data_IF_612672469983
#
_entry.id   IF_612672469983
#
_cell.length_a   1.000
_cell.length_b   1.000
_cell.length_c   1.000
_cell.angle_alpha   90.00
_cell.angle_beta   90.00
_cell.angle_gamma   90.00
#
_symmetry.space_group_name_H-M   'P 1'
#
loop_
_entity.id
_entity.type
_entity.pdbx_description
1 polymer ?
#
# COMPACT_ATOMS: atom_id res chain seq x y z
N UNK A 1 -5.01 55.93 -45.03
CA UNK A 1 -4.25 54.50 -45.52
C UNK A 1 -4.48 53.79 -44.66
N UNK A 2 -5.44 52.86 -44.00
CA UNK A 2 -6.15 51.72 -43.18
C UNK A 2 -5.00 50.79 -43.35
N UNK A 3 -5.13 49.55 -42.69
CA UNK A 3 -4.64 48.82 -42.05
C UNK A 3 -5.66 47.21 -42.23
N UNK A 4 -5.41 46.96 -43.34
CA UNK A 4 -6.45 45.34 -43.47
C UNK A 4 -6.77 44.34 -42.52
N UNK A 5 -8.04 44.24 -42.27
CA UNK A 5 -8.26 43.02 -41.15
C UNK A 5 -8.32 42.19 -42.57
N UNK A 6 -7.66 40.93 -42.24
CA UNK A 6 -7.92 39.46 -42.65
C UNK A 6 -8.30 38.54 -42.39
N UNK A 7 -9.72 38.30 -42.48
CA UNK A 7 -10.82 36.93 -41.85
C UNK A 7 -10.99 36.03 -42.63
N UNK A 8 -10.43 35.27 -41.94
CA UNK A 8 -10.97 33.47 -42.82
C UNK A 8 -11.94 32.73 -42.14
N UNK A 9 -12.54 31.17 -41.96
CA UNK A 9 -14.00 31.38 -41.18
C UNK A 9 -14.00 30.34 -40.54
N UNK A 10 -15.13 30.02 -39.80
CA UNK A 10 -15.26 29.20 -38.58
C UNK A 10 -15.61 27.47 -39.42
N UNK A 11 -15.61 26.60 -38.34
CA UNK A 11 -16.12 25.03 -38.57
C UNK A 11 -16.36 24.74 -36.77
N UNK A 12 -17.92 24.51 -37.24
CA UNK A 12 -18.91 24.25 -36.42
C UNK A 12 -17.90 22.42 -36.13
N UNK A 13 -18.14 22.53 -34.40
CA UNK A 13 -18.24 21.43 -34.07
C UNK A 13 -18.92 20.78 -32.61
N UNK A 14 -19.73 20.32 -32.86
CA UNK A 14 -20.89 19.90 -32.36
C UNK A 14 -20.05 18.95 -30.94
N UNK A 15 -20.13 18.87 -29.88
CA UNK A 15 -20.31 17.70 -28.91
C UNK A 15 -21.55 17.41 -28.17
N UNK A 16 -22.24 16.95 -28.57
CA UNK A 16 -23.02 16.41 -28.09
C UNK A 16 -22.91 15.55 -26.44
N UNK A 17 -24.05 16.21 -25.82
CA UNK A 17 -24.09 15.81 -24.59
C UNK A 17 -24.00 13.88 -24.20
N UNK A 18 -23.12 13.50 -23.39
CA UNK A 18 -23.49 12.20 -23.10
C UNK A 18 -23.47 12.65 -21.21
N UNK A 19 -24.42 12.66 -20.54
CA UNK A 19 -24.92 12.42 -19.30
C UNK A 19 -25.00 10.74 -19.33
N UNK A 20 -23.48 10.14 -18.55
CA UNK A 20 -23.32 8.77 -18.63
C UNK A 20 -24.12 9.47 -17.22
N UNK A 21 -24.99 8.94 -16.23
CA UNK A 21 -25.25 8.68 -15.14
C UNK A 21 -25.02 7.16 -14.79
N UNK A 22 -24.05 7.30 -13.53
CA UNK A 22 -23.72 6.15 -13.18
C UNK A 22 -24.27 5.55 -11.81
N UNK A 23 -25.46 4.96 -12.62
CA UNK A 23 -26.16 4.14 -11.14
C UNK A 23 -25.25 2.96 -11.09
N UNK A 24 -25.28 2.93 -9.76
CA UNK A 24 -24.89 1.43 -9.33
C UNK A 24 -26.16 -0.21 -9.39
N UNK A 25 -25.82 -0.65 -10.56
CA UNK A 25 -26.54 -1.69 -10.53
C UNK A 25 -25.55 -2.54 -9.92
N UNK A 26 -26.29 -2.84 -9.04
CA UNK A 26 -25.68 -3.83 -7.72
C UNK A 26 -26.72 -5.25 -7.79
N UNK A 27 -25.75 -5.91 -8.96
CA UNK A 27 -26.41 -7.36 -9.14
C UNK A 27 -25.43 -8.17 -7.97
N UNK A 28 -26.32 -8.48 -7.27
CA UNK A 28 -25.57 -9.54 -5.94
C UNK A 28 -24.21 -11.16 -7.35
N UNK A 29 -23.50 -11.12 -6.64
CA UNK A 29 -23.05 -12.63 -7.19
C UNK A 29 -23.54 -13.26 -7.24
N UNK A 30 -23.68 -14.87 -8.58
CA UNK A 30 -24.05 -15.65 -8.56
C UNK A 30 -23.34 -16.76 -7.31
N UNK A 31 -23.74 -17.80 -6.29
CA UNK A 31 -23.09 -18.22 -5.32
C UNK A 31 -21.92 -19.16 -6.27
N UNK A 32 -21.38 -19.47 -7.20
CA UNK A 32 -20.47 -19.50 -7.94
C UNK A 32 -19.36 -18.71 -7.96
N UNK A 33 -19.68 -17.67 -8.49
CA UNK A 33 -18.79 -16.72 -8.17
C UNK A 33 -18.22 -16.33 -6.84
N UNK A 34 -19.45 -15.99 -5.98
CA UNK A 34 -18.64 -15.99 -4.81
C UNK A 34 -17.64 -16.75 -4.16
N UNK A 35 -17.83 -17.88 -4.76
CA UNK A 35 -16.64 -19.38 -4.50
C UNK A 35 -16.08 -18.76 -4.60
N UNK A 36 -15.80 -18.73 -6.31
CA UNK A 36 -14.64 -18.71 -7.16
C UNK A 36 -13.70 -17.24 -7.01
N UNK A 37 -14.32 -16.06 -6.13
CA UNK A 37 -13.59 -14.69 -5.53
C UNK A 37 -13.19 -15.24 -3.93
N UNK A 38 -13.92 -16.53 -3.45
CA UNK A 38 -13.49 -16.87 -1.79
C UNK A 38 -12.42 -17.66 -2.00
N UNK A 39 -11.94 -18.28 -3.54
CA UNK A 39 -10.92 -19.53 -4.02
C UNK A 39 -9.50 -18.42 -4.15
N UNK A 40 -9.86 -16.92 -4.76
CA UNK A 40 -8.73 -16.28 -5.18
C UNK A 40 -7.82 -15.52 -4.27
N UNK A 41 -6.77 -15.30 -4.87
CA UNK A 41 -5.75 -14.01 -3.91
C UNK A 41 -6.31 -12.71 -3.93
N UNK A 42 -6.26 -11.41 -3.67
CA UNK A 42 -6.53 -10.35 -3.75
C UNK A 42 -5.52 -9.78 -2.46
N UNK A 43 -5.57 -8.13 -3.35
CA UNK A 43 -4.43 -7.37 -3.15
C UNK A 43 -5.55 -5.84 -2.80
N UNK A 44 -5.29 -5.70 -1.34
CA UNK A 44 -6.43 -4.59 -0.70
C UNK A 44 -5.34 -3.29 -0.27
N UNK A 45 -5.98 -2.46 -0.90
CA UNK A 45 -4.75 -1.28 -0.93
C UNK A 45 -5.00 -0.71 0.41
N UNK A 46 -4.85 -0.58 1.41
CA UNK A 46 -5.12 -0.25 2.42
C UNK A 46 -4.72 1.64 2.87
N UNK A 47 -4.19 2.15 2.10
CA UNK A 47 -3.74 3.73 2.20
C UNK A 47 -2.74 3.53 1.10
N UNK A 48 -3.07 4.81 0.50
CA UNK A 48 -2.57 5.39 -1.04
C UNK A 48 -2.06 7.09 -1.18
N UNK A 49 -1.54 7.43 0.46
CA UNK A 49 -1.33 8.84 0.64
C UNK A 49 0.14 8.53 1.31
N UNK A 50 0.54 9.65 0.77
CA UNK A 50 1.95 9.95 1.22
C UNK A 50 2.20 9.33 3.10
N UNK A 51 3.50 10.39 3.21
CA UNK A 51 3.85 10.41 4.93
C UNK A 51 3.23 11.17 5.70
N UNK A 52 2.45 12.07 5.10
CA UNK A 52 1.53 13.16 5.88
C UNK A 52 0.22 12.51 5.97
N UNK A 53 -0.31 11.68 5.05
CA UNK A 53 -1.57 11.31 4.83
C UNK A 53 -2.58 12.73 4.19
N UNK A 54 -3.59 12.11 3.72
CA UNK A 54 -4.63 13.10 2.86
C UNK A 54 -6.25 12.94 3.20
N UNK A 55 -6.76 14.30 3.61
CA UNK A 55 -5.84 15.67 3.50
C UNK A 55 -4.61 15.93 4.31
N UNK A 56 -4.43 16.62 3.87
CA UNK A 56 -2.92 17.38 5.13
C UNK A 56 -3.85 18.28 5.31
N UNK A 57 -3.66 18.05 6.85
CA UNK A 57 -4.43 18.96 7.76
C UNK A 57 -3.82 20.77 8.02
N UNK A 58 -2.59 20.27 7.49
CA UNK A 58 -2.15 22.03 7.06
C UNK A 58 -2.96 23.00 5.73
N UNK A 59 -3.23 22.18 4.75
CA UNK A 59 -4.09 22.89 4.17
C UNK A 59 -4.80 22.98 4.38
N UNK A 60 -6.01 22.38 5.62
CA UNK A 60 -7.22 22.59 6.01
C UNK A 60 -7.48 23.77 6.87
N UNK A 61 -6.42 23.70 8.35
CA UNK A 61 -6.45 25.06 9.05
C UNK A 61 -5.91 26.14 8.72
N UNK A 62 -4.71 25.65 7.69
CA UNK A 62 -4.11 27.20 7.53
C UNK A 62 -4.36 27.61 4.92
N UNK A 63 -5.57 27.43 5.09
CA UNK A 63 -5.81 27.65 3.59
C UNK A 63 -4.85 28.56 2.59
N UNK A 64 -4.63 27.92 1.45
CA UNK A 64 -3.93 29.13 0.52
C UNK A 64 -4.83 29.59 -0.26
N UNK A 65 -4.32 30.72 -0.78
CA UNK A 65 -4.89 31.11 -1.74
C UNK A 65 -4.94 30.81 -3.19
N UNK A 66 -5.16 30.16 -4.43
CA UNK A 66 -6.38 28.98 -4.28
C UNK A 66 -6.09 28.35 -3.01
N UNK A 67 -7.29 27.41 -2.20
CA UNK A 67 -7.43 26.26 -1.31
C UNK A 67 -6.80 24.92 -2.18
N UNK A 68 -6.40 24.14 -1.76
CA UNK A 68 -5.90 23.24 -2.41
C UNK A 68 -7.34 22.21 -1.79
N UNK A 69 -7.72 22.30 -3.31
CA UNK A 69 -8.98 21.47 -4.33
C UNK A 69 -8.91 20.10 -3.78
N UNK A 70 -7.63 19.34 -3.59
CA UNK A 70 -7.71 18.16 -3.03
C UNK A 70 -8.38 17.64 -1.54
N UNK A 71 -7.12 18.25 -0.93
CA UNK A 71 -7.43 18.30 0.58
C UNK A 71 -8.90 18.79 0.55
N UNK A 72 -9.68 19.77 -0.09
CA UNK A 72 -10.71 20.40 -0.18
C UNK A 72 -12.23 19.15 0.09
N UNK A 73 -11.69 18.42 -0.94
CA UNK A 73 -12.47 17.30 -1.35
C UNK A 73 -12.61 16.00 -0.52
N UNK A 74 -11.48 16.24 -0.20
CA UNK A 74 -11.21 14.81 0.59
C UNK A 74 -12.35 14.80 2.28
N UNK A 75 -13.13 16.12 2.72
CA UNK A 75 -13.65 16.03 3.63
C UNK A 75 -15.63 16.27 3.29
N UNK A 76 -15.42 15.86 1.75
CA UNK A 76 -16.79 16.08 0.82
C UNK A 76 -17.90 14.86 1.15
N UNK A 77 -17.08 13.91 1.06
CA UNK A 77 -17.58 12.48 1.69
C UNK A 77 -17.08 11.63 3.03
N UNK A 78 -17.77 10.68 3.74
CA UNK A 78 -17.41 9.80 4.41
C UNK A 78 -15.69 9.09 3.85
N UNK A 79 -14.66 8.85 5.01
CA UNK A 79 -13.47 8.27 4.44
C UNK A 79 -13.77 7.22 3.45
N UNK A 80 -14.79 6.12 3.65
CA UNK A 80 -14.79 4.97 3.34
C UNK A 80 -15.34 5.07 1.80
N UNK A 81 -16.06 6.08 1.48
CA UNK A 81 -16.18 6.76 -0.19
C UNK A 81 -15.93 7.76 -0.91
N UNK A 82 -14.66 8.27 -0.06
CA UNK A 82 -13.82 9.35 -0.49
C UNK A 82 -12.46 9.06 -1.36
N UNK A 83 -12.08 8.88 -2.38
CA UNK A 83 -11.10 8.32 -3.01
C UNK A 83 -9.74 9.49 -2.85
N UNK A 84 -10.35 10.48 -2.31
CA UNK A 84 -9.03 11.75 -1.85
C UNK A 84 -8.99 11.74 -0.41
N UNK A 85 -9.30 11.27 0.83
CA UNK A 85 -9.20 10.90 1.97
C UNK A 85 -8.20 9.52 1.70
N UNK A 86 -7.17 9.74 2.18
CA UNK A 86 -5.92 8.43 2.25
C UNK A 86 -5.02 8.53 3.03
N UNK A 87 -5.29 7.35 4.09
CA UNK A 87 -4.33 6.57 4.66
C UNK A 87 -2.98 6.32 3.96
N UNK A 88 -1.65 6.42 5.30
CA UNK A 88 -0.58 6.02 4.66
C UNK A 88 0.13 5.13 3.48
N UNK A 89 0.49 4.67 3.06
CA UNK A 89 0.84 4.01 2.00
C UNK A 89 0.97 2.41 2.93
N UNK A 90 0.09 1.45 2.55
CA UNK A 90 0.02 0.07 3.17
C UNK A 90 -0.58 -0.89 2.45
N UNK A 91 -0.30 -1.98 1.98
CA UNK A 91 -0.91 -3.07 1.10
C UNK A 91 -1.39 -4.58 1.90
N UNK A 92 -2.67 -4.64 1.91
CA UNK A 92 -2.74 -6.18 2.46
C UNK A 92 -3.18 -7.12 1.44
N UNK A 93 -2.33 -8.05 1.32
CA UNK A 93 -2.35 -9.07 0.33
C UNK A 93 -3.01 -10.24 1.32
N UNK A 94 -4.46 -10.96 0.83
CA UNK A 94 -5.17 -11.78 0.96
C UNK A 94 -4.83 -12.92 0.00
N UNK A 95 -3.61 -13.82 0.46
CA UNK A 95 -3.39 -15.00 -0.18
C UNK A 95 -3.83 -16.35 0.07
N UNK A 96 -4.96 -16.21 -1.25
CA UNK A 96 -5.02 -17.84 -1.15
C UNK A 96 -3.98 -19.03 -1.08
N UNK A 97 -3.87 -19.92 -0.58
CA UNK A 97 -3.29 -20.91 -0.41
C UNK A 97 -3.51 -22.31 -1.68
N UNK A 98 -3.03 -23.03 -2.17
CA UNK A 98 -3.61 -24.42 -2.67
C UNK A 98 -4.68 -25.05 -2.12
N UNK A 99 -4.65 -25.40 -0.48
CA UNK A 99 -5.73 -25.92 -0.18
C UNK A 99 -7.28 -25.09 0.43
N UNK A 100 -7.22 -24.03 -0.21
CA UNK A 100 -8.22 -22.91 0.10
C UNK A 100 -7.50 -22.01 1.78
N UNK A 101 -6.67 -22.28 2.00
CA UNK A 101 -6.95 -21.18 3.13
C UNK A 101 -6.32 -20.16 2.90
N UNK A 102 -6.77 -18.84 3.49
CA UNK A 102 -6.51 -17.54 3.38
C UNK A 102 -5.35 -17.74 4.17
N UNK A 103 -4.57 -16.72 3.83
CA UNK A 103 -3.34 -15.91 4.75
C UNK A 103 -3.41 -14.48 4.12
N UNK A 104 -3.30 -13.42 5.75
CA UNK A 104 -3.34 -12.42 5.29
C UNK A 104 -1.83 -11.67 5.91
N UNK A 105 -1.23 -11.21 4.70
CA UNK A 105 0.37 -10.59 4.73
C UNK A 105 -0.15 -8.99 4.10
N UNK A 106 0.28 -7.79 5.22
CA UNK A 106 0.76 -6.85 5.58
C UNK A 106 1.99 -6.34 4.96
N UNK A 107 1.90 -5.56 3.82
CA UNK A 107 3.27 -4.38 3.89
C UNK A 107 3.02 -3.04 4.39
N UNK A 108 3.62 -2.53 5.01
CA UNK A 108 3.53 -1.38 6.36
C UNK A 108 2.63 -1.32 7.13
N UNK A 109 3.22 -0.55 8.28
CA UNK A 109 2.44 -0.73 9.46
C UNK A 109 2.12 0.77 9.84
N UNK A 110 1.84 2.27 9.34
CA UNK A 110 1.71 2.83 9.75
C UNK A 110 1.20 3.69 10.40
N UNK A 111 1.35 5.16 11.05
CA UNK A 111 0.63 5.83 11.77
C UNK A 111 -1.18 5.81 11.80
N UNK A 112 -1.31 5.29 10.39
CA UNK A 112 -2.91 5.18 10.20
C UNK A 112 -3.45 3.91 10.19
N UNK A 113 -2.73 3.28 10.91
CA UNK A 113 -2.90 1.86 10.86
C UNK A 113 -3.95 1.51 11.35
N UNK A 114 -4.88 2.38 13.09
CA UNK A 114 -5.92 1.90 13.35
C UNK A 114 -7.48 2.11 12.51
N UNK A 115 -6.88 3.17 11.39
CA UNK A 115 -8.03 3.72 10.77
C UNK A 115 -8.27 2.66 9.48
N UNK A 116 -7.48 2.34 9.10
CA UNK A 116 -7.18 1.47 7.57
C UNK A 116 -8.05 -0.23 8.45
N UNK A 117 -7.55 -0.51 9.35
CA UNK A 117 -8.17 -1.61 9.95
C UNK A 117 -9.88 -1.10 10.00
N UNK A 118 -10.01 -0.47 10.75
CA UNK A 118 -11.95 0.03 11.19
C UNK A 118 -12.41 0.48 9.57
N UNK A 119 -11.36 1.05 8.34
CA UNK A 119 -11.89 0.75 7.24
C UNK A 119 -11.90 -0.53 6.21
N UNK A 120 -10.97 -0.87 6.13
CA UNK A 120 -10.55 -2.13 5.41
C UNK A 120 -10.71 -3.41 5.67
N UNK A 121 -10.13 -3.92 6.65
CA UNK A 121 -10.54 -5.37 7.49
C UNK A 121 -12.01 -5.10 7.86
N UNK A 122 -12.66 -4.55 7.98
CA UNK A 122 -13.96 -4.38 8.51
C UNK A 122 -14.94 -4.55 7.12
N UNK A 123 -14.38 -3.88 5.83
CA UNK A 123 -15.12 -4.11 4.88
C UNK A 123 -14.80 -5.21 4.04
N UNK A 124 -13.86 -5.77 4.19
CA UNK A 124 -13.23 -7.15 3.33
C UNK A 124 -13.46 -8.20 4.37
N UNK A 125 -14.11 -8.78 5.63
CA UNK A 125 -14.11 -9.04 6.86
C UNK A 125 -12.61 -9.74 7.22
N UNK A 126 -11.11 -9.17 7.06
CA UNK A 126 -10.41 -9.51 7.24
C UNK A 126 -10.13 -10.15 9.02
N UNK A 127 -9.99 -11.22 9.23
CA UNK A 127 -10.13 -11.77 10.46
C UNK A 127 -8.99 -11.53 11.60
N UNK A 128 -7.63 -11.49 10.61
CA UNK A 128 -6.54 -11.69 11.57
C UNK A 128 -5.42 -10.86 10.28
N UNK A 129 -4.20 -10.75 11.09
CA UNK A 129 -2.75 -10.59 10.04
C UNK A 129 -1.95 -11.95 10.65
N UNK A 130 -1.42 -12.82 9.08
CA UNK A 130 -0.58 -13.61 9.68
C UNK A 130 1.10 -13.24 9.54
N UNK A 131 1.04 -12.38 8.35
CA UNK A 131 2.77 -12.31 8.60
C UNK A 131 2.26 -10.30 8.29
N UNK A 132 3.74 -9.30 8.59
CA UNK A 132 4.13 -7.90 8.11
C UNK A 132 5.58 -8.40 7.48
N UNK A 133 5.49 -7.17 6.61
CA UNK A 133 6.43 -6.58 5.67
C UNK A 133 6.93 -5.17 6.15
N UNK A 134 7.57 -4.93 6.68
CA UNK A 134 8.00 -3.53 6.71
C UNK A 134 9.40 -3.08 5.95
N UNK A 135 8.67 -2.14 5.28
CA UNK A 135 9.94 -1.61 3.97
C UNK A 135 10.78 -1.01 4.31
N UNK A 136 10.31 -0.02 5.02
CA UNK A 136 11.52 0.65 5.92
C UNK A 136 11.26 1.24 7.38
N UNK A 137 11.81 2.27 7.96
CA UNK A 137 12.12 2.35 9.21
C UNK A 137 11.28 3.85 9.80
N UNK A 138 10.67 5.12 8.56
CA UNK A 138 10.27 5.90 8.86
C UNK A 138 8.73 5.79 9.41
N UNK A 139 7.91 6.97 10.07
CA UNK A 139 6.85 7.00 10.98
C UNK A 139 5.53 6.54 10.18
N UNK A 140 5.31 6.11 9.01
CA UNK A 140 4.37 6.10 8.08
C UNK A 140 4.42 4.64 7.83
N UNK A 141 5.75 3.85 7.93
CA UNK A 141 5.90 2.79 7.53
C UNK A 141 5.55 2.16 8.69
N UNK A 142 6.27 2.36 9.69
CA UNK A 142 6.06 1.39 11.18
C UNK A 142 5.13 1.99 12.74
N UNK A 143 4.71 3.17 12.74
CA UNK A 143 4.18 3.39 13.56
C UNK A 143 3.16 2.99 14.64
N UNK A 144 2.37 2.23 13.13
CA UNK A 144 1.26 1.41 13.82
C UNK A 144 1.33 0.06 14.62
N UNK A 145 2.69 -0.25 14.70
CA UNK A 145 2.96 -1.34 14.85
C UNK A 145 2.33 -1.47 16.76
N UNK A 146 2.19 -0.54 17.36
CA UNK A 146 1.82 -0.56 18.61
C UNK A 146 0.30 -0.59 18.63
N UNK A 147 -0.16 -0.94 17.33
CA UNK A 147 -1.94 -1.14 17.13
C UNK A 147 -2.11 -2.64 16.55
N UNK A 148 -0.82 -3.45 16.61
CA UNK A 148 -1.15 -4.87 15.92
C UNK A 148 -1.75 -5.65 16.88
N UNK A 149 -1.63 -5.46 17.96
CA UNK A 149 -2.39 -6.40 18.97
C UNK A 149 -3.96 -6.83 18.45
N UNK A 150 -4.43 -5.79 17.79
CA UNK A 150 -5.95 -5.78 17.54
C UNK A 150 -6.33 -7.00 16.04
N UNK A 151 -5.33 -7.18 15.79
CA UNK A 151 -5.29 -7.96 14.07
C UNK A 151 -4.80 -9.52 14.64
N UNK A 152 -4.03 -9.41 15.80
CA UNK A 152 -3.47 -10.80 16.14
C UNK A 152 -4.96 -11.59 16.43
N UNK A 153 -4.48 -13.11 16.03
CA UNK A 153 -5.56 -13.63 16.21
C UNK A 153 -6.28 -14.00 17.84
N UNK A 154 -7.50 -14.28 17.82
CA UNK A 154 -8.08 -14.36 19.38
C UNK A 154 -8.30 -15.25 19.75
N UNK A 155 -8.19 -16.71 19.39
CA UNK A 155 -8.22 -18.28 19.72
C UNK A 155 -7.08 -18.24 20.28
N UNK A 156 -5.71 -17.55 20.44
CA UNK A 156 -4.92 -17.75 21.06
C UNK A 156 -3.87 -16.80 21.79
N UNK A 157 -4.38 -15.33 22.23
CA UNK A 157 -3.47 -14.82 22.87
C UNK A 157 -2.96 -15.38 24.42
N UNK A 158 -3.37 -16.28 24.67
CA UNK A 158 -2.66 -16.74 25.81
C UNK A 158 -1.72 -18.36 25.41
N UNK A 159 -1.64 -18.58 24.28
CA UNK A 159 -0.62 -18.82 23.59
C UNK A 159 0.70 -18.98 23.07
N UNK A 160 1.95 -19.20 23.34
CA UNK A 160 3.34 -18.56 23.16
C UNK A 160 3.65 -18.49 21.61
N UNK A 161 2.53 -19.61 21.05
CA UNK A 161 2.73 -19.81 19.39
C UNK A 161 2.45 -18.89 18.97
N UNK A 162 1.01 -18.02 19.25
CA UNK A 162 0.09 -17.11 18.61
C UNK A 162 1.11 -15.86 18.56
N UNK A 163 2.37 -15.81 17.58
CA UNK A 163 3.39 -14.64 17.43
C UNK A 163 2.81 -14.26 15.81
N UNK A 164 2.65 -12.49 15.48
CA UNK A 164 3.00 -12.04 14.13
C UNK A 164 4.01 -12.21 13.66
N UNK A 165 4.38 -12.61 12.90
CA UNK A 165 6.02 -12.46 11.82
C UNK A 165 6.27 -11.42 11.68
N UNK A 166 7.40 -10.59 11.92
CA UNK A 166 7.24 -9.34 10.96
C UNK A 166 9.19 -9.62 10.04
N UNK A 167 8.51 -9.28 8.95
CA UNK A 167 9.98 -9.16 8.36
C UNK A 167 10.58 -7.84 7.84
N UNK A 168 11.89 -7.47 8.23
CA UNK A 168 12.52 -5.85 8.08
C UNK A 168 13.67 -6.28 7.76
N UNK A 169 14.26 -5.26 7.11
CA UNK A 169 16.03 -4.95 7.55
C UNK A 169 16.69 -4.93 8.88
N UNK A 170 18.19 -5.55 8.60
CA UNK A 170 18.67 -5.22 10.29
C UNK A 170 18.59 -3.96 10.73
N UNK A 171 19.04 -2.98 9.60
CA UNK A 171 18.52 -1.73 9.97
C UNK A 171 17.33 -0.69 10.07
N UNK A 172 16.35 -1.22 9.93
CA UNK A 172 14.83 -1.28 10.65
C UNK A 172 14.75 -1.65 12.12
N UNK A 173 15.44 -2.84 11.92
CA UNK A 173 14.98 -3.45 13.21
C UNK A 173 15.59 -3.00 14.49
N UNK A 174 16.91 -1.94 14.24
CA UNK A 174 17.92 -1.61 15.00
C UNK A 174 16.75 -0.30 15.40
N UNK A 175 16.57 0.66 14.05
CA UNK A 175 15.24 1.45 14.54
C UNK A 175 14.17 1.25 15.67
N UNK A 176 13.51 0.03 15.32
CA UNK A 176 12.50 -0.62 16.01
C UNK A 176 12.87 -0.58 17.42
N UNK A 177 13.85 -1.12 17.96
CA UNK A 177 14.24 -2.09 18.88
C UNK A 177 14.17 -0.38 19.85
N UNK A 178 15.05 0.60 19.15
CA UNK A 178 15.38 1.87 19.52
C UNK A 178 14.03 2.72 20.02
N UNK A 179 13.09 2.36 19.18
CA UNK A 179 12.20 3.15 19.04
C UNK A 179 10.81 2.57 20.22
N UNK A 180 10.69 1.33 20.01
CA UNK A 180 9.76 0.42 21.05
C UNK A 180 10.73 -1.14 21.40
N UNK A 181 11.57 -0.67 22.88
CA UNK A 181 11.89 -1.16 23.26
C UNK A 181 11.56 -2.33 23.93
N UNK A 182 9.98 -2.37 24.43
CA UNK A 182 9.32 -3.50 24.97
C UNK A 182 8.72 -4.29 23.95
N UNK A 183 8.84 -4.23 22.27
CA UNK A 183 8.62 -5.66 21.52
C UNK A 183 9.57 -6.43 21.54
N UNK A 184 10.56 -5.90 22.07
CA UNK A 184 12.24 -6.88 22.11
C UNK A 184 12.61 -7.44 23.16
N UNK A 185 12.87 -6.35 24.42
CA UNK A 185 12.99 -6.54 25.54
C UNK A 185 12.33 -6.98 26.65
N UNK A 186 11.13 -7.12 26.38
CA UNK A 186 10.27 -7.46 27.75
C UNK A 186 9.28 -8.95 27.15
N UNK A 187 9.46 -10.04 28.48
CA UNK A 187 7.97 -11.01 28.73
C UNK A 187 7.14 -10.48 28.73
N UNK A 188 6.02 -10.50 28.12
CA UNK A 188 4.72 -10.12 28.18
C UNK A 188 3.67 -10.51 29.36
N UNK A 189 3.34 -9.87 30.23
CA UNK A 189 2.52 -10.34 31.06
C UNK A 189 1.05 -10.59 30.83
N UNK A 190 0.55 -11.60 31.39
CA UNK A 190 -1.16 -11.64 31.37
C UNK A 190 -1.94 -10.93 31.56
N UNK A 191 -2.51 -10.17 29.97
CA UNK A 191 -2.98 -8.63 29.58
C UNK A 191 -2.62 -7.37 29.38
N UNK A 192 -1.22 -7.96 29.09
CA UNK A 192 -0.65 -6.84 28.33
C UNK A 192 -1.53 -6.30 26.62
N UNK A 193 -1.80 -5.41 26.44
CA UNK A 193 -2.43 -5.00 24.68
C UNK A 193 -1.30 -4.44 24.17
N UNK A 194 -0.41 -5.41 23.89
CA UNK A 194 0.84 -5.44 22.89
C UNK A 194 0.77 -6.57 22.20
N UNK A 195 1.67 -6.24 21.05
CA UNK A 195 1.39 -7.64 19.82
C UNK A 195 2.81 -8.32 20.55
N UNK A 196 2.63 -9.79 20.05
CA UNK A 196 3.48 -10.58 20.04
C UNK A 196 4.00 -10.82 18.57
N UNK A 197 5.16 -10.04 18.57
CA UNK A 197 6.06 -10.10 17.52
C UNK A 197 7.47 -11.01 16.91
N UNK A 198 7.31 -11.89 16.11
CA UNK A 198 8.57 -12.57 15.89
C UNK A 198 9.12 -11.73 14.73
N UNK A 199 10.24 -11.73 15.04
CA UNK A 199 11.20 -10.40 14.08
C UNK A 199 12.12 -11.68 13.34
N UNK A 200 11.66 -11.68 12.56
CA UNK A 200 12.67 -12.00 10.94
C UNK A 200 13.81 -11.04 10.12
N UNK A 201 15.27 -11.19 10.27
CA UNK A 201 15.66 -9.99 9.43
C UNK A 201 15.81 -10.93 8.16
N UNK A 202 15.31 -9.83 7.01
CA UNK A 202 15.44 -10.03 5.77
C UNK A 202 16.80 -8.96 5.31
N UNK A 203 17.79 -9.81 4.20
CA UNK A 203 18.43 -9.11 3.22
C UNK A 203 17.84 -8.35 2.14
N UNK A 204 18.81 -6.67 1.92
CA UNK A 204 17.94 -6.13 1.32
C UNK A 204 19.00 -6.90 -0.46
N UNK A 205 18.55 -7.57 -0.79
CA UNK A 205 19.52 -8.32 -2.03
C UNK A 205 18.50 -8.92 -2.37
N UNK A 206 17.67 -8.72 -4.07
CA UNK A 206 17.14 -9.17 -5.13
C UNK A 206 17.54 -11.04 -5.20
N UNK A 207 18.85 -11.30 -4.70
CA UNK A 207 19.22 -12.74 -4.95
C UNK A 207 18.73 -13.27 -3.41
N UNK A 208 18.28 -13.03 -2.46
CA UNK A 208 17.74 -13.13 -1.11
C UNK A 208 16.22 -13.13 -1.05
N UNK A 209 15.59 -14.28 -1.71
CA UNK A 209 14.41 -14.34 -1.07
C UNK A 209 13.95 -14.73 -0.56
N UNK A 210 12.42 -14.55 0.29
CA UNK A 210 12.30 -14.93 1.37
C UNK A 210 10.75 -15.40 1.40
N UNK A 211 10.29 -16.36 2.37
CA UNK A 211 8.82 -16.74 2.45
C UNK A 211 8.55 -16.07 3.68
N UNK A 212 7.13 -15.62 3.53
CA UNK A 212 6.16 -15.43 4.26
C UNK A 212 4.59 -15.35 4.55
N UNK A 213 4.48 -16.07 4.80
CA UNK A 213 3.08 -17.10 4.94
C UNK A 213 2.52 -17.59 4.18
N UNK A 214 3.45 -18.52 3.44
CA UNK A 214 3.82 -19.46 2.55
C UNK A 214 3.68 -18.42 0.80
N UNK A 215 4.04 -17.69 0.68
CA UNK A 215 3.99 -16.41 -0.28
C UNK A 215 5.83 -17.03 -0.23
N UNK A 216 6.29 -16.34 -1.44
CA UNK A 216 7.65 -15.79 -1.36
C UNK A 216 7.84 -14.41 -2.46
N UNK A 217 8.95 -13.88 -1.78
CA UNK A 217 8.80 -12.53 -1.48
C UNK A 217 10.67 -12.06 -2.12
N UNK A 218 10.46 -11.21 -3.37
CA UNK A 218 11.95 -11.19 -3.77
C UNK A 218 12.56 -9.16 -3.02
N UNK A 219 13.53 -9.15 -2.51
CA UNK A 219 13.60 -7.84 -2.02
C UNK A 219 14.39 -6.80 -3.03
N UNK A 220 13.26 -5.71 -3.52
CA UNK A 220 13.29 -4.81 -4.39
C UNK A 220 14.27 -3.65 -3.77
N UNK A 221 15.84 -3.51 -3.61
CA UNK A 221 16.08 -2.50 -2.95
C UNK A 221 15.93 -1.30 -3.96
N UNK A 222 15.44 0.09 -3.48
CA UNK A 222 15.09 1.27 -4.16
C UNK A 222 15.55 2.28 -2.91
N UNK A 223 16.03 3.72 -3.85
CA UNK A 223 16.35 4.92 -3.25
C UNK A 223 14.87 5.59 -2.67
N UNK A 224 14.97 6.01 -1.19
CA UNK A 224 14.04 7.03 -0.76
C UNK A 224 14.77 7.77 -0.30
N UNK A 225 14.74 8.77 -1.17
CA UNK A 225 16.15 10.01 -1.38
C UNK A 225 17.21 9.75 -1.64
N UNK A 226 18.09 11.04 -1.08
CA UNK A 226 19.97 10.58 -1.53
C UNK A 226 20.13 9.62 -0.26
N UNK A 227 21.11 8.73 -0.71
CA UNK A 227 22.01 8.11 0.60
C UNK A 227 21.01 7.00 1.47
N UNK A 228 19.29 6.88 1.19
CA UNK A 228 18.80 6.01 1.92
C UNK A 228 17.71 5.17 1.16
N UNK A 229 18.22 3.81 1.31
CA UNK A 229 17.54 2.87 0.43
C UNK A 229 16.24 2.17 1.53
N UNK A 230 15.08 2.04 1.29
CA UNK A 230 14.25 1.45 1.16
C UNK A 230 13.82 -0.07 0.46
N UNK A 231 12.67 -0.91 0.78
CA UNK A 231 12.37 -1.81 -0.05
C UNK A 231 10.97 -2.29 -0.36
N UNK A 232 10.94 -2.15 -1.73
CA UNK A 232 10.00 -2.92 -2.97
C UNK A 232 9.82 -4.46 -2.70
N UNK A 233 8.92 -4.61 -3.38
CA UNK A 233 8.69 -6.19 -3.04
C UNK A 233 7.90 -6.73 -4.42
N UNK A 234 8.76 -7.98 -5.33
CA UNK A 234 8.33 -8.60 -6.57
C UNK A 234 7.86 -9.88 -6.01
N UNK A 235 6.60 -10.48 -6.13
CA UNK A 235 5.62 -11.61 -5.58
C UNK A 235 5.21 -12.00 -6.45
N UNK A 236 4.38 -13.08 -6.29
CA UNK A 236 2.90 -13.84 -7.06
C UNK A 236 3.57 -14.26 -8.19
N UNK A 237 3.06 -16.13 -8.18
CA UNK A 237 3.01 -17.25 -8.46
C UNK A 237 2.49 -17.13 -9.97
N UNK A 238 1.01 -17.11 -9.96
CA UNK A 238 0.79 -16.74 -11.39
C UNK A 238 0.45 -15.17 -12.03
N UNK A 239 0.04 -14.56 -10.92
CA UNK A 239 0.66 -13.04 -11.40
C UNK A 239 1.57 -12.46 -11.11
N UNK A 240 2.55 -11.95 -11.25
CA UNK A 240 3.86 -11.64 -11.37
C UNK A 240 3.76 -9.99 -10.94
N UNK A 241 3.69 -9.21 -9.40
CA UNK A 241 3.39 -8.23 -8.93
C UNK A 241 4.85 -7.64 -8.43
N UNK A 242 5.30 -6.23 -9.01
CA UNK A 242 5.83 -5.61 -8.60
C UNK A 242 5.72 -4.15 -7.48
N UNK A 243 5.71 -4.43 -5.77
CA UNK A 243 5.18 -2.96 -5.44
C UNK A 243 6.24 -1.96 -4.52
N UNK A 244 5.92 -0.99 -5.19
CA UNK A 244 7.63 0.14 -4.77
C UNK A 244 6.48 1.19 -4.41
N UNK A 245 6.94 1.18 -3.10
CA UNK A 245 6.14 2.41 -2.22
C UNK A 245 7.84 3.07 -1.86
N UNK A 246 7.07 4.61 -1.95
CA UNK A 246 8.45 5.57 -1.38
C UNK A 246 9.73 5.54 -1.96
N UNK A 247 9.49 5.57 -3.42
CA UNK A 247 10.85 5.74 -4.31
C UNK A 247 11.41 7.03 -5.17
N UNK A 248 12.41 7.51 -4.85
CA UNK A 248 12.78 8.40 -5.64
C UNK A 248 13.92 7.94 -6.66
N UNK A 249 14.08 6.76 -6.72
CA UNK A 249 15.43 6.01 -7.58
C UNK A 249 14.94 4.85 -7.98
N UNK A 250 14.77 4.06 -8.76
CA UNK A 250 15.04 2.32 -8.87
C UNK A 250 16.42 2.61 -9.14
N UNK A 251 17.18 1.42 -8.48
CA UNK A 251 18.21 0.92 -8.80
C UNK A 251 18.70 0.15 -10.11
N UNK A 252 19.46 0.22 -10.55
CA UNK A 252 19.90 -0.92 -11.69
C UNK A 252 19.69 -2.33 -11.34
N UNK A 253 19.78 -2.82 -10.48
CA UNK A 253 19.75 -3.74 -10.11
C UNK A 253 17.91 -4.86 -9.70
N UNK A 254 17.60 -3.38 -9.29
CA UNK A 254 16.28 -3.69 -9.37
C UNK A 254 14.87 -3.41 -10.27
N UNK A 255 16.00 -2.29 -11.28
CA UNK A 255 15.22 -1.85 -12.38
C UNK A 255 15.49 -3.48 -13.73
N UNK A 256 16.79 -3.89 -13.38
CA UNK A 256 16.88 -5.34 -14.01
C UNK A 256 15.95 -6.25 -13.95
N UNK A 257 15.77 -6.51 -12.06
CA UNK A 257 15.10 -7.87 -11.90
C UNK A 257 13.66 -7.70 -12.22
N UNK A 258 13.06 -6.49 -12.13
CA UNK A 258 11.50 -6.26 -12.47
C UNK A 258 11.33 -6.21 -14.36
N UNK A 259 12.15 -6.03 -14.80
CA UNK A 259 12.46 -6.15 -16.65
C UNK A 259 12.30 -7.67 -17.20
N UNK A 260 11.97 -7.47 -18.30
CA UNK A 260 11.30 -8.79 -19.31
C UNK A 260 13.10 -9.66 -19.18
N UNK A 261 14.25 -8.90 -19.15
CA UNK A 261 15.21 -9.37 -19.01
C UNK A 261 15.53 -10.65 -17.62
N UNK A 262 14.92 -9.87 -16.86
CA UNK A 262 15.12 -10.27 -15.55
C UNK A 262 13.97 -11.48 -15.07
N UNK A 263 13.16 -11.06 -14.17
CA UNK A 263 12.26 -12.06 -13.90
C UNK A 263 10.96 -12.11 -14.63
N UNK A 264 11.06 -11.58 -16.09
CA UNK A 264 10.37 -11.95 -17.02
C UNK A 264 9.21 -10.58 -16.71
N UNK A 265 8.42 -10.73 -17.65
CA UNK A 265 7.14 -9.66 -17.82
C UNK A 265 6.55 -9.57 -16.86
N UNK A 266 5.63 -8.46 -16.01
CA UNK A 266 5.38 -8.28 -14.68
C UNK A 266 3.97 -8.23 -15.41
N UNK A 267 3.07 -8.47 -14.34
CA UNK A 267 1.45 -8.13 -14.58
C UNK A 267 0.79 -7.66 -13.88
N UNK A 268 1.40 -6.92 -13.37
CA UNK A 268 1.07 -5.46 -12.13
C UNK A 268 2.45 -4.96 -11.84
N UNK A 269 2.60 -3.15 -12.07
CA UNK A 269 3.55 -2.73 -11.41
C UNK A 269 2.82 -1.81 -10.67
N UNK A 270 2.88 -1.43 -9.19
CA UNK A 270 2.59 -0.60 -8.33
C UNK A 270 3.61 0.48 -8.07
N UNK A 271 3.71 1.47 -8.73
CA UNK A 271 4.64 2.53 -8.10
C UNK A 271 3.89 3.38 -7.21
N UNK A 272 4.85 4.06 -5.85
CA UNK A 272 4.31 5.36 -5.44
C UNK A 272 4.52 6.94 -6.50
N UNK A 273 3.72 7.81 -6.41
CA UNK A 273 3.86 8.59 -7.35
C UNK A 273 3.97 10.12 -6.52
N UNK A 274 4.43 10.50 -5.46
CA UNK A 274 4.10 11.54 -4.51
C UNK A 274 4.24 13.03 -4.94
N UNK A 275 4.52 13.61 -6.13
CA UNK A 275 5.01 14.39 -6.89
C UNK A 275 4.56 14.98 -8.39
N UNK A 276 4.19 15.30 -8.83
CA UNK A 276 4.37 15.79 -10.40
C UNK A 276 5.00 16.51 -10.21
N UNK A 277 6.16 16.57 -11.03
CA UNK A 277 7.23 17.50 -12.15
C UNK A 277 6.50 17.80 -13.44
N UNK A 278 7.04 18.94 -14.16
CA UNK A 278 6.19 18.99 -14.93
C UNK A 278 6.65 18.60 -16.60
N UNK A 279 5.87 17.93 -17.58
CA UNK A 279 5.49 17.04 -18.62
C UNK A 279 7.11 17.12 -18.85
N UNK A 280 7.72 16.35 -19.12
CA UNK A 280 8.74 15.48 -19.52
C UNK A 280 8.96 13.81 -19.51
N UNK A 281 8.19 13.32 -20.37
CA UNK A 281 8.65 11.79 -20.88
C UNK A 281 9.05 10.48 -19.51
N UNK A 282 8.12 9.70 -20.45
CA UNK A 282 7.93 8.33 -19.61
C UNK A 282 8.17 8.26 -18.02
N UNK A 283 6.81 7.80 -17.46
CA UNK A 283 6.64 6.65 -16.98
C UNK A 283 5.04 6.81 -16.96
N UNK A 284 3.90 6.11 -17.72
CA UNK A 284 2.50 6.09 -17.80
C UNK A 284 2.42 4.79 -16.41
N UNK A 285 1.80 5.76 -15.19
CA UNK A 285 1.49 4.97 -14.29
C UNK A 285 0.33 4.28 -14.66
N UNK A 286 0.05 2.82 -14.69
CA UNK A 286 -1.25 2.48 -14.88
C UNK A 286 -1.03 1.81 -13.35
N UNK A 287 -2.14 2.23 -12.53
CA UNK A 287 -3.18 1.41 -11.64
C UNK A 287 -4.23 0.50 -12.68
N UNK A 288 -4.54 -0.70 -13.03
CA UNK A 288 -5.89 -1.45 -13.69
C UNK A 288 -5.82 -1.68 -12.64
#
# INVERSE_FOLDING_TARGET
LEPQNLSLPRRDDKRAGVHLAMEPAATDPTGDALAAAAAASSLVFLGTGCSGALPDARCLIQPSAPPCTVCSQALSLPPDRNPNYRCNTSLLIDYCHDNDTHKYILIAVGKTFREQVLRWFVHHKVPSVDSIILTHDHADAVLGLVDVWVVQSSNHRNDVDDQVAVFLTQFTMDSVAARFPYFVKRELEEGDETARLDWTIIESDVNKPFVSSGLEFVPLPVMHGEGYVCLGFLFGRKARVAYLSDVSRILPRTEHTISKSGAGQLDLLILETNQLHGVVSLLHVFVI
#
